data_IF_960812988735
#
_entry.id   IF_960812988735
#
_cell.length_a   1.000
_cell.length_b   1.000
_cell.length_c   1.000
_cell.angle_alpha   90.00
_cell.angle_beta   90.00
_cell.angle_gamma   90.00
#
_symmetry.space_group_name_H-M   'P 1'
#
loop_
_entity.id
_entity.type
_entity.pdbx_description
1 polymer ?
#
# COMPACT_ATOMS: atom_id res chain seq x y z
N UNK A 1 8.85 18.96 -1.02
CA UNK A 1 9.22 18.01 0.36
C UNK A 1 9.01 17.09 -1.06
N UNK A 2 10.01 15.88 -1.60
CA UNK A 2 10.08 14.66 -2.22
C UNK A 2 9.17 13.74 -1.64
N UNK A 3 8.33 13.26 -2.54
CA UNK A 3 7.22 12.37 -2.30
C UNK A 3 7.98 10.83 -2.33
N UNK A 4 7.72 10.63 -0.92
CA UNK A 4 7.96 8.88 -0.62
C UNK A 4 7.56 8.39 -1.95
N UNK A 5 7.67 6.81 -1.79
CA UNK A 5 7.30 5.90 -2.52
C UNK A 5 6.08 5.30 -1.41
N UNK A 6 5.92 6.03 -0.52
CA UNK A 6 4.78 5.42 -0.04
C UNK A 6 3.60 6.49 0.06
N UNK A 7 4.01 7.64 -0.47
CA UNK A 7 3.44 8.74 -0.90
C UNK A 7 2.72 8.56 -2.11
N UNK A 8 3.68 7.90 -3.02
CA UNK A 8 3.36 8.02 -4.23
C UNK A 8 2.06 6.25 -4.23
N UNK A 9 2.46 5.46 -3.77
CA UNK A 9 1.37 4.39 -3.33
C UNK A 9 0.38 4.75 -2.72
N UNK A 10 -0.01 5.61 -1.76
CA UNK A 10 -1.07 6.30 -1.43
C UNK A 10 -1.99 7.16 -2.34
N UNK A 11 -1.47 8.09 -3.15
CA UNK A 11 -1.71 8.59 -4.14
C UNK A 11 -2.53 7.63 -5.62
N UNK A 12 -1.82 6.70 -5.27
CA UNK A 12 -2.26 5.42 -6.22
C UNK A 12 -2.97 4.96 -6.03
N UNK A 13 -3.56 4.80 -4.32
CA UNK A 13 -4.52 3.98 -4.27
C UNK A 13 -6.04 5.15 -3.85
N UNK A 14 -5.88 6.34 -3.72
CA UNK A 14 -6.69 7.18 -3.56
C UNK A 14 -7.74 7.50 -4.87
N UNK A 15 -6.60 7.62 -6.04
CA UNK A 15 -7.04 7.99 -7.37
C UNK A 15 -8.08 6.48 -8.21
N UNK A 16 -7.93 5.57 -7.19
CA UNK A 16 -8.51 4.00 -7.63
C UNK A 16 -10.06 3.84 -7.04
N UNK A 17 -10.02 4.57 -5.32
CA UNK A 17 -10.77 3.96 -4.37
C UNK A 17 -11.67 5.51 -3.76
N UNK A 18 -11.71 6.53 -3.90
CA UNK A 18 -12.47 7.69 -3.37
C UNK A 18 -12.49 7.77 -1.93
N UNK A 19 -11.15 8.77 -1.57
CA UNK A 19 -10.92 9.60 -0.37
C UNK A 19 -10.30 8.80 0.76
N UNK A 20 -9.09 8.52 1.05
CA UNK A 20 -8.21 8.23 2.31
C UNK A 20 -7.82 9.83 2.50
N UNK A 21 -7.96 9.68 4.15
CA UNK A 21 -6.96 10.31 5.05
C UNK A 21 -5.49 9.68 5.31
N UNK A 22 -4.54 10.19 5.52
CA UNK A 22 -3.36 9.46 6.11
C UNK A 22 -2.97 10.46 7.06
N UNK A 23 -2.96 9.44 8.66
CA UNK A 23 -3.06 10.28 9.72
C UNK A 23 -1.72 9.23 10.25
N UNK A 24 -0.82 9.67 11.17
CA UNK A 24 0.18 8.96 11.94
C UNK A 24 -0.42 8.62 13.50
N UNK A 25 -0.20 7.52 14.28
CA UNK A 25 -0.88 7.60 15.02
C UNK A 25 0.44 7.83 16.16
N UNK A 26 0.45 7.23 16.93
CA UNK A 26 1.16 7.49 18.55
C UNK A 26 2.60 6.13 18.26
N UNK A 27 2.32 5.85 16.99
CA UNK A 27 3.43 4.76 16.97
C UNK A 27 4.36 5.21 15.96
N UNK A 28 3.72 6.24 14.81
CA UNK A 28 3.98 6.64 13.86
C UNK A 28 3.55 5.80 12.47
N UNK A 29 2.55 4.77 12.79
CA UNK A 29 2.00 4.21 11.28
C UNK A 29 1.19 5.07 10.95
N UNK A 30 0.94 4.95 10.08
CA UNK A 30 0.09 5.52 9.27
C UNK A 30 -0.98 4.55 9.14
N UNK A 31 -2.47 5.20 8.80
CA UNK A 31 -3.57 5.23 8.84
C UNK A 31 -4.50 5.48 7.93
N UNK A 32 -5.52 4.96 6.78
CA UNK A 32 -5.96 5.01 6.06
C UNK A 32 -7.11 4.77 6.34
N UNK A 33 -8.25 5.47 6.24
CA UNK A 33 -9.91 5.32 6.39
C UNK A 33 -10.26 5.97 5.39
N UNK A 34 -11.55 4.24 4.56
CA UNK A 34 -12.33 4.58 3.28
C UNK A 34 -13.49 4.92 3.55
N UNK A 35 -14.29 5.87 3.24
CA UNK A 35 -16.11 6.14 3.84
C UNK A 35 -16.93 5.82 2.61
N UNK A 36 -17.38 4.58 2.73
CA UNK A 36 -18.63 4.51 1.57
C UNK A 36 -20.20 4.73 2.01
N UNK A 37 -20.94 5.93 1.30
CA UNK A 37 -22.01 6.04 1.38
C UNK A 37 -22.35 6.23 2.54
N UNK A 38 -21.99 7.01 3.93
CA UNK A 38 -22.16 7.08 4.65
C UNK A 38 -21.93 5.80 5.79
N UNK A 39 -21.71 4.72 5.43
CA UNK A 39 -21.05 3.60 6.79
C UNK A 39 -19.80 3.78 6.61
N UNK A 40 -19.67 3.41 8.11
CA UNK A 40 -17.99 3.12 8.48
C UNK A 40 -17.72 1.66 7.79
N UNK A 41 -17.23 1.78 6.66
CA UNK A 41 -16.20 0.78 7.02
C UNK A 41 -14.87 0.75 6.94
N UNK A 42 -14.69 -0.25 8.00
CA UNK A 42 -13.38 -0.09 8.95
C UNK A 42 -12.13 0.31 7.89
N UNK A 43 -11.35 1.03 9.02
CA UNK A 43 -9.89 1.53 8.05
C UNK A 43 -8.87 0.83 7.52
N UNK A 44 -8.54 1.19 6.60
CA UNK A 44 -7.33 0.53 5.62
C UNK A 44 -5.80 0.73 6.72
N UNK A 45 -5.70 0.01 7.74
CA UNK A 45 -4.38 0.17 8.96
C UNK A 45 -3.03 -0.10 8.43
N UNK A 46 -2.47 0.27 8.24
CA UNK A 46 -0.80 0.42 7.36
C UNK A 46 -0.09 -0.11 8.86
N UNK A 47 0.23 -1.18 9.13
CA UNK A 47 0.98 -1.76 10.00
C UNK A 47 2.66 -1.85 9.61
N UNK A 48 3.27 -1.12 9.37
CA UNK A 48 4.60 -1.19 8.24
C UNK A 48 5.03 0.61 8.70
N UNK A 49 6.34 0.49 8.85
CA UNK A 49 6.71 2.49 8.84
C UNK A 49 6.81 2.70 7.21
N UNK A 50 7.47 3.41 7.13
CA UNK A 50 7.88 4.75 5.39
C UNK A 50 8.88 4.19 5.50
N UNK A 51 9.82 3.68 5.99
CA UNK A 51 11.30 2.69 5.99
C UNK A 51 10.83 1.51 5.44
N UNK A 52 10.33 0.57 6.65
CA UNK A 52 9.60 -0.74 5.78
C UNK A 52 9.00 -0.88 4.29
N UNK A 53 8.28 0.14 4.11
CA UNK A 53 8.20 0.29 2.67
C UNK A 53 9.36 0.50 2.02
N UNK A 54 9.78 1.68 1.88
CA UNK A 54 10.77 2.02 1.31
C UNK A 54 11.57 0.48 0.98
N UNK A 55 11.92 0.28 2.38
CA UNK A 55 13.19 -1.53 1.92
C UNK A 55 12.74 -1.97 0.72
N UNK A 56 11.17 -2.17 1.36
CA UNK A 56 10.62 -3.43 0.28
C UNK A 56 10.64 -3.01 -1.06
N UNK A 57 9.74 -1.71 -1.77
CA UNK A 57 9.67 -1.24 -2.97
C UNK A 57 10.88 -1.43 -3.20
N UNK A 58 12.07 -1.22 -2.82
CA UNK A 58 13.31 -1.40 -3.79
C UNK A 58 13.84 -3.14 -3.84
N UNK A 59 13.28 -3.33 -2.71
CA UNK A 59 13.49 -5.37 -2.76
C UNK A 59 12.50 -6.03 -4.21
N UNK A 60 11.66 -5.63 -4.02
CA UNK A 60 10.27 -5.76 -4.81
C UNK A 60 10.58 -5.18 -6.47
N UNK A 61 11.11 -3.81 -6.43
CA UNK A 61 11.27 -3.48 -7.76
C UNK A 61 12.58 -3.92 -8.50
N UNK A 62 13.48 -4.65 -7.68
CA UNK A 62 14.56 -5.33 -8.25
C UNK A 62 14.43 -6.88 -9.11
N UNK A 63 13.23 -7.41 -8.61
CA UNK A 63 12.86 -8.94 -9.01
C UNK A 63 11.34 -8.44 -9.98
N UNK A 64 10.98 -7.45 -9.87
CA UNK A 64 9.81 -6.90 -11.09
C UNK A 64 10.00 -6.31 -12.09
N UNK A 65 11.16 -5.84 -12.04
CA UNK A 65 12.02 -5.54 -13.24
C UNK A 65 11.78 -6.43 -14.92
N UNK A 66 11.27 -7.87 -14.54
CA UNK A 66 11.24 -8.24 -15.67
C UNK A 66 9.63 -8.12 -16.19
N UNK A 67 8.78 -8.02 -15.22
CA UNK A 67 7.43 -7.74 -15.67
C UNK A 67 7.24 -6.36 -15.99
N UNK A 68 7.76 -5.21 -15.84
CA UNK A 68 7.66 -4.18 -16.31
C UNK A 68 9.32 -3.77 -16.64
N UNK A 69 9.57 -3.97 -17.62
CA UNK A 69 11.03 -3.55 -18.38
C UNK A 69 11.56 -2.18 -18.76
N UNK A 70 10.21 -1.31 -19.16
CA UNK A 70 10.82 0.05 -19.27
C UNK A 70 10.66 1.06 -18.40
N UNK A 71 9.74 0.37 -16.93
CA UNK A 71 9.43 0.99 -15.85
C UNK A 71 11.12 1.06 -14.88
N UNK A 72 11.28 2.12 -14.16
CA UNK A 72 12.42 2.17 -12.95
C UNK A 72 12.18 1.54 -11.87
N UNK A 73 13.28 0.68 -11.53
CA UNK A 73 13.01 -0.32 -10.13
C UNK A 73 12.13 -0.01 -9.47
N UNK A 74 12.22 1.28 -8.94
CA UNK A 74 11.28 1.55 -7.51
C UNK A 74 9.58 1.97 -7.81
N UNK A 75 9.72 2.14 -8.91
CA UNK A 75 8.33 2.13 -10.06
C UNK A 75 7.43 1.21 -10.29
N UNK A 76 8.15 0.19 -10.52
CA UNK A 76 8.13 -1.36 -10.91
C UNK A 76 7.87 -1.78 -9.36
N UNK A 77 8.73 -1.52 -8.57
CA UNK A 77 8.18 -2.24 -7.01
C UNK A 77 6.94 -1.37 -6.65
N UNK A 78 6.74 -0.31 -6.73
CA UNK A 78 5.08 0.25 -6.30
C UNK A 78 4.06 -0.77 -7.16
N UNK A 79 4.25 -0.71 -8.49
CA UNK A 79 2.95 -1.16 -9.44
C UNK A 79 3.20 -2.95 -8.72
N UNK A 80 4.00 -3.80 -8.48
CA UNK A 80 3.42 -4.95 -7.38
C UNK A 80 3.34 -5.02 -6.93
N UNK A 81 3.48 -3.87 -5.31
CA UNK A 81 3.13 -4.03 -4.95
C UNK A 81 1.26 -3.58 -4.45
N UNK A 82 1.02 -2.72 -6.00
CA UNK A 82 -0.35 -2.27 -6.03
C UNK A 82 -1.37 -3.51 -6.10
N UNK A 83 -0.41 -4.32 -7.20
CA UNK A 83 -0.96 -5.65 -7.57
C UNK A 83 -1.81 -6.52 -6.49
N UNK A 84 -0.20 -6.91 -5.74
CA UNK A 84 -0.32 -7.74 -3.93
C UNK A 84 -1.45 -7.07 -3.51
N UNK A 85 -1.70 -5.86 -3.42
CA UNK A 85 -2.65 -5.25 -2.62
C UNK A 85 -4.65 -5.56 -3.20
N UNK A 86 -4.38 -5.51 -4.03
CA UNK A 86 -5.37 -6.05 -4.89
C UNK A 86 -6.08 -6.98 -5.19
N UNK A 87 -5.27 -8.10 -5.29
CA UNK A 87 -5.12 -9.66 -4.71
C UNK A 87 -5.41 -9.67 -3.85
N UNK A 88 -4.78 -9.22 -2.66
CA UNK A 88 -5.07 -9.87 -0.98
C UNK A 88 -6.43 -9.04 -0.77
N UNK A 89 -6.62 -8.02 -1.01
CA UNK A 89 -8.25 -7.30 -0.66
C UNK A 89 -9.57 -8.39 -1.16
N UNK A 90 -9.05 -8.47 -2.87
CA UNK A 90 -10.06 -9.40 -3.29
C UNK A 90 -10.65 -10.88 -2.90
N UNK A 91 -9.69 -11.14 -1.89
CA UNK A 91 -9.95 -12.47 -1.19
C UNK A 91 -10.25 -12.93 -0.30
N UNK A 92 -10.62 -11.50 0.57
CA UNK A 92 -11.04 -11.41 1.80
C UNK A 92 -12.71 -11.62 1.88
N UNK A 93 -13.24 -12.79 2.40
CA UNK A 93 -14.79 -12.51 2.76
C UNK A 93 -15.39 -11.61 3.66
N UNK A 94 -14.26 -11.34 4.65
CA UNK A 94 -14.49 -10.08 5.47
C UNK A 94 -13.52 -9.45 6.33
N UNK A 95 -12.98 -8.54 5.51
CA UNK A 95 -11.70 -8.13 5.73
C UNK A 95 -11.83 -7.33 6.83
N UNK A 96 -10.81 -7.77 7.85
CA UNK A 96 -10.21 -6.90 8.85
C UNK A 96 -9.34 -5.62 7.15
N UNK A 97 -9.18 -4.49 7.52
CA UNK A 97 -8.39 -4.44 6.49
C UNK A 97 -6.85 -3.61 6.87
N UNK A 98 -5.98 -4.72 7.87
CA UNK A 98 -5.07 -4.37 7.80
C UNK A 98 -3.96 -4.66 6.97
N UNK A 99 -3.22 -3.91 6.31
CA UNK A 99 -2.20 -3.98 5.83
C UNK A 99 -0.45 -3.88 6.34
N UNK A 100 -0.07 -5.25 6.11
CA UNK A 100 1.22 -5.59 6.27
C UNK A 100 2.52 -5.66 5.40
N UNK A 101 3.87 -5.56 5.83
CA UNK A 101 4.88 -6.05 4.61
C UNK A 101 4.66 -7.68 5.49
N UNK A 102 5.20 -8.63 4.91
CA UNK A 102 6.15 -9.85 4.77
C UNK A 102 6.57 -10.69 3.76
N UNK A 103 7.66 -10.88 4.18
CA UNK A 103 8.62 -11.95 3.14
C UNK A 103 8.78 -10.50 1.40
N UNK A 104 9.10 -9.31 2.09
CA UNK A 104 9.46 -8.29 1.12
C UNK A 104 8.07 -8.06 0.11
N UNK A 105 6.95 -8.54 0.59
CA UNK A 105 5.07 -8.45 -0.08
C UNK A 105 4.46 -7.72 0.81
N UNK A 106 3.28 -6.83 0.29
CA UNK A 106 2.47 -6.84 0.84
C UNK A 106 1.06 -7.36 0.82
N UNK A 107 0.42 -7.47 2.44
CA UNK A 107 -0.56 -8.26 2.25
C UNK A 107 -1.71 -7.94 3.25
N UNK A 108 -2.99 -8.41 2.96
CA UNK A 108 -3.65 -7.97 3.32
C UNK A 108 -4.67 -8.56 4.72
N UNK A 109 -5.02 -8.76 5.94
CA UNK A 109 -5.81 -9.56 6.65
C UNK A 109 -6.86 -8.51 7.06
#
# INVERSE_FOLDING_TARGET
MSDSYLDRFLKAVEVSDHAVFTGPDDRSRRHLVQYHDDQFDPPLLLDFTEKDFDDAVRATGRNARSVWPDDPEPEAGIKLMLVHLYESMSKEEHPRRRIFISEGQLWAE
#
